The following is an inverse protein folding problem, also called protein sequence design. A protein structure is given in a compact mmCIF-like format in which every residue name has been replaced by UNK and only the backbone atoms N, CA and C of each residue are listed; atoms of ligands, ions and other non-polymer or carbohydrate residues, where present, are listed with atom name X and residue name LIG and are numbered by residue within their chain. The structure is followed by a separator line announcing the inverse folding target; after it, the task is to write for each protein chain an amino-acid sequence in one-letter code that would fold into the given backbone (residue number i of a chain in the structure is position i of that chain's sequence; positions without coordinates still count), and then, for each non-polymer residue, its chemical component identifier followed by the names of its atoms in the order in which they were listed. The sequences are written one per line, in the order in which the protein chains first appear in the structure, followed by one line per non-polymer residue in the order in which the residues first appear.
data_IF_053658054553
#
_entry.id   IF_053658054553
#
_cell.length_a   1.000
_cell.length_b   1.000
_cell.length_c   1.000
_cell.angle_alpha   90.00
_cell.angle_beta   90.00
_cell.angle_gamma   90.00
#
_symmetry.space_group_name_H-M   'P 1'
#
loop_
_entity.id
_entity.type
_entity.pdbx_description
1 polymer ?
#
# COMPACT_ATOMS: atom_id res chain seq x y z
N UNK A 1 -9.81 18.37 -16.14
CA UNK A 1 -9.55 18.54 -17.36
C UNK A 1 -10.37 17.70 -18.49
N UNK A 2 -10.78 18.35 -19.61
CA UNK A 2 -11.43 17.51 -20.58
C UNK A 2 -10.72 16.62 -22.00
N UNK A 3 -10.79 15.71 -22.10
CA UNK A 3 -10.32 15.03 -23.12
C UNK A 3 -11.02 14.55 -24.12
N UNK A 4 -10.59 14.46 -25.36
CA UNK A 4 -11.60 14.02 -26.56
C UNK A 4 -10.74 14.34 -27.98
N UNK A 5 -11.69 13.03 -28.51
CA UNK A 5 -11.05 13.10 -30.04
C UNK A 5 -10.65 14.35 -30.93
N UNK A 6 -11.62 15.57 -30.61
CA UNK A 6 -11.33 17.14 -30.94
C UNK A 6 -10.11 17.74 -29.98
N UNK A 7 -9.26 17.28 -29.09
CA UNK A 7 -8.26 17.46 -28.26
C UNK A 7 -8.72 17.76 -26.60
N UNK A 8 -8.20 18.42 -26.10
CA UNK A 8 -7.88 18.89 -25.01
C UNK A 8 -8.40 20.16 -24.02
N UNK A 9 -9.29 20.58 -23.04
CA UNK A 9 -9.67 22.00 -22.54
C UNK A 9 -9.40 21.69 -20.87
N UNK A 10 -8.99 22.88 -20.62
CA UNK A 10 -9.13 23.13 -19.00
C UNK A 10 -10.62 23.90 -18.85
N UNK A 11 -11.53 23.37 -17.90
CA UNK A 11 -12.64 24.19 -17.95
C UNK A 11 -12.68 24.35 -16.42
N UNK A 12 -13.07 25.62 -16.08
CA UNK A 12 -13.25 25.90 -14.71
C UNK A 12 -13.56 24.80 -13.51
N UNK A 13 -13.91 25.03 -12.70
CA UNK A 13 -14.46 23.82 -11.67
C UNK A 13 -14.29 24.11 -10.29
N UNK A 14 -14.25 25.60 -9.68
CA UNK A 14 -14.83 25.78 -7.86
C UNK A 14 -16.26 25.84 -8.09
N UNK A 15 -17.22 25.67 -9.07
CA UNK A 15 -18.62 25.62 -8.80
C UNK A 15 -18.46 23.67 -8.12
N UNK A 16 -17.92 22.84 -8.58
CA UNK A 16 -17.77 21.43 -7.86
C UNK A 16 -16.61 20.95 -6.95
N UNK A 17 -15.64 22.27 -6.38
CA UNK A 17 -14.74 22.23 -5.11
C UNK A 17 -15.90 21.93 -3.99
N UNK A 18 -14.86 21.24 -2.88
CA UNK A 18 -15.58 20.76 -2.07
C UNK A 18 -17.18 19.90 -1.99
N UNK A 19 -17.50 19.00 -2.89
CA UNK A 19 -18.51 18.10 -2.82
C UNK A 19 -17.95 16.83 -2.66
N UNK A 20 -18.62 15.92 -2.73
CA UNK A 20 -18.06 14.09 -2.49
C UNK A 20 -17.65 13.72 -3.89
N UNK A 21 -16.71 12.44 -4.46
CA UNK A 21 -16.55 12.06 -5.27
C UNK A 21 -17.70 11.84 -6.35
N UNK A 22 -18.87 11.08 -5.97
CA UNK A 22 -19.78 10.69 -6.93
C UNK A 22 -20.78 11.90 -7.46
N UNK A 23 -21.10 13.12 -6.09
CA UNK A 23 -21.40 14.35 -6.99
C UNK A 23 -20.41 14.85 -7.95
N UNK A 24 -19.02 14.94 -7.77
CA UNK A 24 -18.34 15.24 -8.62
C UNK A 24 -18.72 14.91 -10.25
N UNK A 25 -18.16 13.42 -10.25
CA UNK A 25 -18.67 12.93 -11.70
C UNK A 25 -19.80 13.23 -11.50
N UNK A 26 -20.85 12.80 -10.46
CA UNK A 26 -22.24 12.82 -11.33
C UNK A 26 -22.58 14.58 -12.34
N UNK A 27 -21.85 15.65 -11.79
CA UNK A 27 -21.95 17.03 -12.16
C UNK A 27 -20.93 16.62 -13.86
N UNK A 28 -20.05 16.35 -13.54
CA UNK A 28 -19.11 16.59 -14.40
C UNK A 28 -19.55 15.53 -15.86
N UNK A 29 -20.30 14.42 -15.60
CA UNK A 29 -20.63 13.33 -16.97
C UNK A 29 -22.21 14.35 -17.66
N UNK A 30 -22.57 15.10 -16.61
CA UNK A 30 -23.71 15.93 -16.85
C UNK A 30 -23.46 17.66 -18.12
N UNK A 31 -22.39 17.84 -17.72
CA UNK A 31 -21.95 18.16 -18.30
C UNK A 31 -21.13 18.79 -19.52
N UNK A 32 -20.91 17.40 -19.84
CA UNK A 32 -19.84 16.75 -20.93
C UNK A 32 -21.24 16.27 -22.26
N UNK A 33 -21.94 15.92 -21.39
CA UNK A 33 -23.19 14.95 -21.83
C UNK A 33 -22.64 14.75 -23.29
N UNK A 34 -21.77 13.85 -23.54
CA UNK A 34 -21.68 12.80 -24.76
C UNK A 34 -21.73 11.32 -23.72
N UNK A 35 -22.39 10.15 -24.83
CA UNK A 35 -22.87 8.89 -23.98
C UNK A 35 -21.00 8.17 -24.16
N UNK A 36 -20.79 7.76 -22.93
CA UNK A 36 -19.30 6.64 -22.77
C UNK A 36 -18.65 7.95 -21.79
N UNK A 37 -18.43 8.83 -21.66
CA UNK A 37 -17.98 9.83 -21.15
C UNK A 37 -17.70 9.42 -19.47
N UNK A 38 -15.82 9.39 -18.95
CA UNK A 38 -16.13 8.74 -18.05
C UNK A 38 -15.25 9.73 -17.06
N UNK A 39 -15.56 9.95 -15.98
CA UNK A 39 -14.85 10.79 -14.97
C UNK A 39 -13.56 10.49 -14.37
N UNK A 40 -12.56 11.23 -13.42
CA UNK A 40 -11.38 10.69 -12.70
C UNK A 40 -11.52 11.77 -11.78
N UNK A 41 -11.51 11.98 -10.73
CA UNK A 41 -12.30 12.72 -9.56
C UNK A 41 -11.75 13.29 -8.37
N UNK A 42 -11.44 14.00 -7.47
CA UNK A 42 -11.18 13.71 -6.11
C UNK A 42 -12.10 14.33 -5.47
N UNK A 43 -12.46 13.47 -4.14
CA UNK A 43 -13.14 14.47 -3.21
C UNK A 43 -12.66 15.18 -2.16
N UNK A 44 -12.93 15.95 -1.36
CA UNK A 44 -12.44 16.99 -0.67
C UNK A 44 -11.26 16.32 0.68
N UNK A 45 -11.16 15.15 1.10
CA UNK A 45 -9.67 14.91 0.62
C UNK A 45 -8.35 15.00 0.11
N UNK A 46 -8.72 14.15 -0.88
CA UNK A 46 -7.68 15.14 -2.13
C UNK A 46 -7.61 16.48 -2.49
N UNK A 47 -8.45 17.23 -2.37
CA UNK A 47 -8.36 19.38 -2.25
C UNK A 47 -7.78 19.11 -0.85
N UNK A 48 -7.34 18.63 -0.01
CA UNK A 48 -7.13 18.64 1.28
C UNK A 48 -6.07 18.17 1.28
N UNK A 49 -5.09 17.40 0.27
CA UNK A 49 -3.75 16.26 0.46
C UNK A 49 -4.00 15.49 1.91
N UNK A 50 -5.27 14.99 1.78
CA UNK A 50 -4.95 14.12 2.98
C UNK A 50 -4.84 12.58 1.73
N UNK A 51 -4.33 12.18 2.76
CA UNK A 51 -3.30 10.94 2.19
C UNK A 51 -3.99 9.21 1.95
N UNK A 52 -4.38 9.21 3.06
CA UNK A 52 -4.78 7.60 3.01
C UNK A 52 -6.15 7.26 4.08
N UNK A 53 -6.40 6.34 4.41
CA UNK A 53 -7.23 5.33 4.14
C UNK A 53 -8.03 3.73 5.54
N UNK A 54 -9.13 3.13 4.99
CA UNK A 54 -9.47 2.16 6.27
C UNK A 54 -10.04 2.06 7.80
N UNK A 55 -10.71 0.92 8.18
CA UNK A 55 -12.29 1.11 8.90
C UNK A 55 -12.40 -0.28 10.19
N UNK A 56 -11.93 -1.31 9.30
CA UNK A 56 -12.86 -2.73 10.22
C UNK A 56 -12.42 -3.63 11.54
N UNK A 57 -11.53 -4.13 10.96
CA UNK A 57 -11.46 -5.47 12.38
C UNK A 57 -10.29 -4.47 12.75
N UNK A 58 -9.22 -4.22 12.59
CA UNK A 58 -8.08 -3.50 13.00
C UNK A 58 -8.50 -2.21 13.91
N UNK A 59 -9.68 -1.57 14.12
CA UNK A 59 -10.22 -0.75 14.93
C UNK A 59 -11.80 -1.70 15.94
N UNK A 60 -11.48 -2.83 15.72
CA UNK A 60 -12.67 -3.61 16.47
C UNK A 60 -14.06 -3.56 16.40
N UNK A 61 -14.15 -3.04 15.20
CA UNK A 61 -15.40 -2.78 15.24
C UNK A 61 -15.88 -3.82 13.34
N UNK A 62 -17.19 -4.41 14.19
CA UNK A 62 -17.42 -6.00 13.51
C UNK A 62 -19.25 -5.91 13.19
N UNK A 63 -19.51 -5.40 13.22
CA UNK A 63 -20.61 -5.01 12.24
C UNK A 63 -20.78 -5.04 10.83
N UNK A 64 -21.54 -5.37 9.86
CA UNK A 64 -21.09 -4.89 8.62
C UNK A 64 -21.65 -4.28 7.98
N UNK A 65 -22.61 -3.42 8.10
CA UNK A 65 -23.82 -2.23 7.80
C UNK A 65 -22.54 -1.12 8.66
N UNK A 66 -22.25 -0.88 9.60
CA UNK A 66 -21.47 0.15 10.06
C UNK A 66 -20.12 0.31 9.45
N UNK A 67 -19.26 -1.11 8.67
CA UNK A 67 -17.68 -1.38 8.09
C UNK A 67 -18.36 -0.49 6.30
N UNK A 68 -19.78 -1.08 5.95
CA UNK A 68 -20.10 -0.34 4.68
C UNK A 68 -20.55 0.65 4.60
N UNK A 69 -20.93 1.80 5.23
CA UNK A 69 -21.42 3.08 5.78
C UNK A 69 -19.87 3.84 5.91
N UNK A 70 -19.09 3.28 6.79
CA UNK A 70 -17.60 3.56 6.89
C UNK A 70 -16.66 3.41 5.31
N UNK A 71 -16.40 2.83 4.54
CA UNK A 71 -16.46 2.40 3.38
C UNK A 71 -16.80 3.45 2.46
N UNK A 72 -18.01 3.54 2.34
CA UNK A 72 -19.01 4.88 1.62
C UNK A 72 -18.31 6.32 1.89
N UNK A 73 -17.69 5.86 3.25
CA UNK A 73 -17.79 7.57 3.61
C UNK A 73 -16.19 7.72 3.00
N UNK A 74 -15.55 7.11 3.37
CA UNK A 74 -14.19 7.10 2.81
C UNK A 74 -14.27 7.11 0.91
N UNK A 75 -14.73 6.76 0.42
CA UNK A 75 -14.53 6.96 -0.93
C UNK A 75 -15.81 8.08 -1.34
N UNK A 76 -16.29 8.96 -0.22
CA UNK A 76 -17.00 9.70 -0.98
C UNK A 76 -16.27 10.82 -0.27
N UNK A 77 -15.63 10.78 0.18
CA UNK A 77 -14.14 11.84 0.77
C UNK A 77 -12.99 11.76 0.18
N UNK A 78 -12.76 10.86 -0.89
CA UNK A 78 -11.46 10.93 -1.39
C UNK A 78 -10.43 10.23 -0.72
N UNK A 79 -10.71 9.27 0.91
CA UNK A 79 -10.02 8.91 1.71
C UNK A 79 -10.04 7.24 1.19
N UNK A 80 -8.59 6.38 0.50
CA UNK A 80 -8.43 4.82 -0.06
C UNK A 80 -8.98 3.84 1.95
N UNK A 81 -8.92 2.70 1.24
CA UNK A 81 -8.96 1.25 2.58
C UNK A 81 -7.66 1.34 3.15
N UNK A 82 -6.91 1.27 3.04
CA UNK A 82 -5.37 1.18 3.95
C UNK A 82 -4.64 1.88 5.13
N UNK A 83 -4.38 3.08 5.20
CA UNK A 83 -3.52 3.64 6.22
C UNK A 83 -4.85 4.44 7.71
N UNK A 84 -6.06 5.39 7.45
CA UNK A 84 -6.78 5.80 8.31
C UNK A 84 -7.41 4.69 9.12
N UNK A 85 -7.43 3.68 8.62
CA UNK A 85 -7.77 2.51 9.56
C UNK A 85 -6.65 2.54 11.08
N UNK A 86 -5.78 2.18 10.58
CA UNK A 86 -4.25 2.78 11.02
C UNK A 86 -3.85 3.67 12.29
N UNK A 87 -4.48 5.24 11.33
CA UNK A 87 -4.76 6.51 11.76
C UNK A 87 -5.81 6.24 12.96
N UNK A 88 -6.84 6.11 12.80
CA UNK A 88 -7.69 5.40 13.46
C UNK A 88 -7.99 4.49 14.92
N UNK A 89 -7.27 3.39 14.59
CA UNK A 89 -6.82 2.32 15.68
C UNK A 89 -5.79 3.14 16.32
N UNK A 90 -4.57 3.99 15.88
CA UNK A 90 -3.99 4.54 16.38
C UNK A 90 -4.12 5.68 17.38
N UNK A 91 -5.41 6.41 16.92
CA UNK A 91 -6.08 7.43 18.10
C UNK A 91 -6.96 6.66 18.97
N UNK A 92 -7.52 5.35 18.88
CA UNK A 92 -8.10 4.34 19.64
C UNK A 92 -7.12 4.08 20.85
N UNK A 93 -5.86 3.48 19.88
CA UNK A 93 -5.19 2.68 21.01
C UNK A 93 -4.41 4.49 21.89
N UNK A 94 -4.36 5.49 20.95
CA UNK A 94 -3.82 6.48 22.10
C UNK A 94 -5.14 6.92 23.00
N UNK A 95 -6.18 7.01 22.77
CA UNK A 95 -7.34 6.71 23.90
C UNK A 95 -7.12 5.90 25.04
N UNK A 96 -6.77 5.06 24.53
CA UNK A 96 -7.17 3.97 25.61
C UNK A 96 -6.22 3.40 26.09
N UNK A 97 -4.66 4.40 26.07
CA UNK A 97 -3.69 4.11 27.13
C UNK A 97 -3.71 5.84 28.23
N UNK A 98 -4.27 6.43 27.48
CA UNK A 98 -4.71 8.10 27.41
C UNK A 98 -3.29 9.04 27.76
N UNK A 99 -2.96 8.51 26.18
CA UNK A 99 -2.03 9.22 25.25
C UNK A 99 -2.46 10.62 24.92
N UNK A 100 -3.50 10.36 24.75
CA UNK A 100 -4.42 11.69 24.37
C UNK A 100 -5.78 11.70 24.26
N UNK A 101 -6.50 12.94 25.10
CA UNK A 101 -7.48 13.35 25.07
C UNK A 101 -8.59 13.28 23.85
N UNK A 102 -8.89 11.55 23.81
CA UNK A 102 -9.53 11.51 22.28
C UNK A 102 -11.26 10.83 22.57
N UNK A 103 -12.02 11.92 22.50
CA UNK A 103 -13.24 10.34 22.07
C UNK A 103 -13.56 9.71 21.24
N UNK A 104 -12.91 8.79 21.71
CA UNK A 104 -13.02 7.34 20.47
C UNK A 104 -12.68 6.09 20.98
N UNK A 105 -13.56 4.84 21.00
CA UNK A 105 -12.99 3.92 21.55
C UNK A 105 -12.79 2.49 20.69
N UNK A 106 -12.03 1.29 20.92
CA UNK A 106 -12.38 0.24 20.06
C UNK A 106 -13.66 0.02 19.75
N UNK A 107 -14.12 -0.32 19.11
CA UNK A 107 -15.63 -0.66 18.87
C UNK A 107 -16.46 0.59 18.21
N UNK A 108 -16.01 1.48 18.23
CA UNK A 108 -16.62 3.38 17.90
C UNK A 108 -16.66 3.53 16.44
N UNK A 109 -17.82 2.60 15.64
CA UNK A 109 -17.78 3.47 14.57
C UNK A 109 -18.36 4.54 14.01
N UNK A 110 -18.95 5.32 15.24
CA UNK A 110 -19.58 6.76 15.22
C UNK A 110 -18.19 7.70 15.57
N UNK A 111 -17.25 7.48 16.25
CA UNK A 111 -16.17 7.94 16.58
C UNK A 111 -15.00 8.12 15.34
N UNK A 112 -15.02 6.62 14.80
CA UNK A 112 -14.52 6.35 13.32
C UNK A 112 -15.25 7.15 12.54
N UNK A 113 -16.07 7.29 12.15
CA UNK A 113 -17.10 8.13 11.44
C UNK A 113 -16.18 9.77 11.53
N UNK A 114 -16.80 9.85 12.79
CA UNK A 114 -16.18 11.66 13.14
C UNK A 114 -14.95 12.09 12.73
N UNK A 115 -13.77 11.00 12.98
CA UNK A 115 -12.54 11.09 12.88
C UNK A 115 -12.08 11.09 11.43
N UNK A 116 -12.72 10.40 10.63
CA UNK A 116 -12.46 10.27 9.00
C UNK A 116 -13.01 11.92 8.44
N UNK A 117 -14.61 12.27 8.75
CA UNK A 117 -14.94 13.86 8.26
C UNK A 117 -13.58 14.73 9.07
N UNK A 118 -13.37 14.77 10.21
CA UNK A 118 -12.06 15.47 10.60
C UNK A 118 -10.91 15.30 10.05
N UNK A 119 -10.89 14.01 9.42
CA UNK A 119 -9.25 13.90 8.53
C UNK A 119 -9.46 14.41 7.20
N UNK A 120 -10.41 14.43 6.42
CA UNK A 120 -10.48 15.16 5.42
C UNK A 120 -11.35 16.21 5.23
N UNK A 121 -11.54 17.62 6.09
CA UNK A 121 -11.55 18.48 6.56
C UNK A 121 -10.73 19.13 6.95
N UNK A 122 -9.70 18.32 7.92
CA UNK A 122 -8.39 18.92 8.37
C UNK A 122 -8.71 19.95 9.74
N UNK A 123 -9.61 19.00 10.56
CA UNK A 123 -10.20 19.84 11.23
C UNK A 123 -9.99 18.92 12.88
N UNK A 124 -10.33 19.59 13.94
CA UNK A 124 -10.48 18.95 15.27
C UNK A 124 -9.37 18.46 15.90
N UNK A 125 -9.68 16.52 15.68
CA UNK A 125 -8.11 15.52 15.87
C UNK A 125 -7.72 15.29 14.87
N UNK A 126 -8.99 15.39 13.78
CA UNK A 126 -8.50 14.69 12.01
C UNK A 126 -7.50 15.43 11.42
N UNK A 127 -7.13 16.78 11.63
CA UNK A 127 -6.04 17.86 11.44
C UNK A 127 -4.55 17.00 11.95
N UNK A 128 -4.47 16.61 13.28
CA UNK A 128 -3.03 15.73 13.22
C UNK A 128 -2.88 14.62 12.76
N UNK A 129 -4.29 13.86 12.63
CA UNK A 129 -3.93 12.53 11.90
C UNK A 129 -3.96 12.47 10.30
N UNK A 130 -4.23 13.55 9.46
CA UNK A 130 -4.50 14.04 8.09
C UNK A 130 -2.50 14.06 7.91
N UNK A 131 -2.30 14.01 8.41
CA UNK A 131 -0.31 13.63 7.70
C UNK A 131 0.62 12.39 7.88
N UNK A 132 -0.71 11.73 8.31
CA UNK A 132 -0.22 10.50 8.37
C UNK A 132 0.21 9.65 9.39
N UNK A 133 0.99 8.32 9.01
CA UNK A 133 1.34 7.48 10.72
C UNK A 133 2.35 8.78 11.34
N UNK A 134 3.63 9.12 10.86
CA UNK A 134 4.32 9.13 11.30
C UNK A 134 4.64 10.45 11.83
N UNK A 135 3.70 11.54 11.22
CA UNK A 135 3.56 13.07 12.09
C UNK A 135 2.59 12.62 13.36
N UNK A 136 1.68 11.81 12.59
CA UNK A 136 0.18 11.80 13.50
C UNK A 136 1.10 11.17 15.10
N UNK A 137 1.47 9.69 14.97
CA UNK A 137 2.14 9.19 16.43
C UNK A 137 3.06 10.02 17.18
N UNK A 138 3.71 10.86 16.30
CA UNK A 138 4.71 11.86 16.90
C UNK A 138 4.14 13.06 17.80
N UNK A 139 2.75 13.54 16.91
CA UNK A 139 2.14 14.57 17.89
C UNK A 139 1.37 13.90 18.98
N UNK A 140 0.91 12.44 19.20
CA UNK A 140 0.49 11.13 19.99
C UNK A 140 0.85 10.96 21.14
N UNK A 141 2.30 11.14 20.94
CA UNK A 141 3.39 10.55 21.71
C UNK A 141 3.66 8.62 21.67
N UNK A 142 3.02 8.31 20.63
CA UNK A 142 2.70 6.83 20.28
C UNK A 142 4.08 6.35 19.15
N UNK A 143 5.27 7.46 18.67
CA UNK A 143 5.68 6.93 17.84
C UNK A 143 6.64 5.81 18.05
N UNK A 144 6.49 5.06 19.07
CA UNK A 144 6.99 3.66 19.05
C UNK A 144 6.26 2.36 18.45
N UNK A 145 4.80 2.71 18.89
CA UNK A 145 3.39 1.83 18.48
C UNK A 145 3.16 1.61 16.90
N UNK A 146 3.57 3.04 16.33
CA UNK A 146 3.05 3.19 14.77
C UNK A 146 3.44 1.94 14.40
N UNK A 147 2.44 1.53 13.48
CA UNK A 147 2.99 0.49 12.68
C UNK A 147 3.05 1.11 10.75
N UNK A 148 4.06 0.61 10.43
CA UNK A 148 4.82 0.92 8.90
C UNK A 148 5.70 0.68 8.35
N UNK A 149 6.19 1.28 7.14
CA UNK A 149 7.13 1.38 6.19
C UNK A 149 7.51 2.09 5.49
N UNK A 150 8.72 2.23 5.32
CA UNK A 150 8.80 3.77 4.87
C UNK A 150 7.78 5.14 4.77
N UNK A 151 7.20 5.40 5.69
CA UNK A 151 6.14 5.89 6.19
C UNK A 151 4.64 5.56 5.86
N UNK A 152 4.39 4.74 4.83
CA UNK A 152 3.64 3.78 4.49
C UNK A 152 2.96 2.64 5.55
N UNK A 153 1.80 2.87 5.90
CA UNK A 153 0.84 1.91 7.00
C UNK A 153 0.44 0.43 6.28
N UNK A 154 1.01 -0.42 7.03
CA UNK A 154 0.31 -2.37 6.24
C UNK A 154 -1.40 -2.21 6.12
N UNK A 155 -1.60 -2.92 4.72
CA UNK A 155 -2.51 -3.74 5.03
C UNK A 155 -2.86 -4.91 5.71
N UNK A 156 -3.93 -5.65 5.61
CA UNK A 156 -4.79 -6.26 6.87
C UNK A 156 -4.25 -8.18 6.83
N UNK A 157 -2.80 -8.18 6.76
CA UNK A 157 -1.84 -9.02 6.43
C UNK A 157 -0.67 -8.79 7.65
N UNK A 158 -0.99 -9.85 8.96
CA UNK A 158 0.35 -9.80 10.02
C UNK A 158 1.43 -10.35 9.69
N UNK A 159 2.56 -9.50 9.46
CA UNK A 159 4.04 -9.93 9.10
C UNK A 159 4.64 -11.16 10.12
N UNK A 160 4.03 -11.00 11.53
CA UNK A 160 4.17 -11.67 12.90
C UNK A 160 4.38 -13.43 12.39
N UNK A 161 3.33 -13.25 11.82
CA UNK A 161 2.96 -15.08 10.94
C UNK A 161 3.65 -15.06 9.38
N UNK A 162 3.21 -14.09 8.45
CA UNK A 162 3.34 -14.12 7.37
C UNK A 162 4.80 -13.50 6.69
N UNK A 163 5.73 -14.44 7.05
CA UNK A 163 7.51 -13.96 6.74
C UNK A 163 7.57 -13.39 5.54
N UNK A 164 6.77 -13.67 4.14
CA UNK A 164 6.79 -13.07 2.56
C UNK A 164 6.35 -12.10 2.78
N UNK A 165 5.48 -11.95 3.56
CA UNK A 165 5.07 -10.77 3.48
C UNK A 165 5.58 -9.33 4.43
N UNK A 166 5.86 -10.19 5.39
CA UNK A 166 7.00 -8.66 6.27
C UNK A 166 8.31 -8.46 5.13
N UNK A 167 8.78 -9.84 4.41
CA UNK A 167 9.94 -8.81 3.47
C UNK A 167 9.31 -8.30 2.26
N UNK A 168 8.15 -8.69 1.94
CA UNK A 168 7.45 -7.77 1.02
C UNK A 168 6.77 -6.40 1.25
N UNK A 169 6.68 -6.30 2.36
CA UNK A 169 6.50 -5.40 3.12
C UNK A 169 7.48 -3.76 3.25
N UNK A 170 8.66 -4.57 4.15
CA UNK A 170 10.08 -4.10 4.25
C UNK A 170 10.55 -3.70 2.74
N UNK A 171 10.45 -4.57 1.94
CA UNK A 171 11.82 -4.19 0.69
C UNK A 171 10.84 -3.27 -0.57
N UNK A 172 9.12 -3.58 -0.87
CA UNK A 172 8.63 -2.77 -1.45
C UNK A 172 9.41 -1.16 -1.47
N UNK A 173 9.22 -0.50 -2.84
CA UNK A 173 9.82 0.73 -3.54
C UNK A 173 8.57 1.74 -2.58
N UNK A 174 7.81 1.38 -1.83
CA UNK A 174 6.03 2.50 -1.41
C UNK A 174 6.33 2.33 -0.64
N UNK A 175 6.93 1.23 0.48
CA UNK A 175 6.37 1.24 1.87
C UNK A 175 5.72 0.01 2.13
N UNK A 176 4.43 -0.20 2.84
CA UNK A 176 4.06 -1.84 3.58
C UNK A 176 2.91 -2.30 2.48
N UNK A 177 3.07 -1.71 1.23
CA UNK A 177 1.70 -2.45 0.28
C UNK A 177 2.04 -3.80 -0.07
N UNK A 178 1.10 -4.25 0.11
CA UNK A 178 0.57 -5.96 -0.37
C UNK A 178 0.79 -5.85 -1.95
N UNK A 179 0.27 -5.31 -2.20
CA UNK A 179 0.54 -5.15 -4.20
C UNK A 179 1.94 -5.63 -5.02
N UNK A 180 2.92 -4.77 -3.99
CA UNK A 180 4.09 -4.64 -4.36
C UNK A 180 4.27 -6.42 -4.40
N UNK A 181 3.90 -7.33 -3.61
CA UNK A 181 3.83 -8.86 -3.91
C UNK A 181 3.39 -9.55 -2.75
N UNK A 182 2.20 -10.22 -2.87
CA UNK A 182 1.78 -10.69 -2.41
C UNK A 182 1.23 -12.43 -2.05
N UNK A 183 2.38 -12.77 -1.23
CA UNK A 183 2.76 -13.96 -0.48
C UNK A 183 1.58 -14.53 -0.04
N UNK A 184 0.60 -13.94 0.73
CA UNK A 184 -0.34 -14.48 1.31
C UNK A 184 -1.23 -15.66 0.67
N UNK A 185 -0.97 -15.92 -0.88
CA UNK A 185 -1.76 -16.90 -1.58
C UNK A 185 -1.40 -18.31 -0.78
N UNK A 186 0.11 -18.21 -1.29
CA UNK A 186 1.07 -19.81 -1.07
C UNK A 186 1.34 -20.02 0.85
N UNK A 187 1.25 -18.38 1.94
CA UNK A 187 1.45 -18.24 3.30
C UNK A 187 0.41 -18.46 4.14
N UNK A 188 -0.42 -18.49 3.62
CA UNK A 188 -1.89 -18.70 4.38
C UNK A 188 -3.05 -19.70 3.65
N UNK A 189 -2.75 -20.04 2.41
CA UNK A 189 -3.65 -20.90 1.57
C UNK A 189 -3.07 -21.60 0.90
N UNK A 190 -2.00 -21.64 0.45
CA UNK A 190 -1.31 -23.10 -0.52
C UNK A 190 -0.31 -23.51 0.67
N UNK A 191 0.92 -24.37 -0.02
CA UNK A 191 1.54 -25.33 0.14
C UNK A 191 3.06 -24.63 1.39
N UNK A 192 3.20 -23.28 1.10
CA UNK A 192 4.20 -22.53 1.65
C UNK A 192 4.23 -22.24 2.70
N UNK A 193 4.26 -23.12 4.26
CA UNK A 193 4.74 -22.97 5.54
C UNK A 193 5.08 -21.57 5.97
N UNK A 194 3.97 -20.82 6.74
CA UNK A 194 4.28 -19.12 7.27
C UNK A 194 4.99 -19.49 8.33
N UNK A 195 5.54 -20.31 8.69
CA UNK A 195 6.37 -20.69 10.11
C UNK A 195 7.82 -20.08 9.76
N UNK A 196 8.39 -20.60 8.56
CA UNK A 196 9.27 -21.09 8.11
C UNK A 196 9.81 -19.43 7.26
N UNK A 197 11.53 -18.99 7.25
CA UNK A 197 11.96 -18.52 6.03
C UNK A 197 12.87 -19.00 4.77
N UNK A 198 12.99 -20.16 4.86
CA UNK A 198 13.31 -20.52 3.93
C UNK A 198 12.24 -20.65 2.50
N UNK A 199 13.32 -20.08 1.35
CA UNK A 199 12.93 -20.05 -0.31
C UNK A 199 11.69 -18.30 0.04
N UNK A 200 11.52 -17.55 1.15
CA UNK A 200 10.74 -16.72 1.11
C UNK A 200 11.59 -15.19 0.09
N UNK A 201 12.73 -15.32 0.30
CA UNK A 201 13.53 -13.83 -0.57
C UNK A 201 13.16 -14.39 -1.99
N UNK A 202 13.36 -15.44 -2.40
CA UNK A 202 13.49 -15.66 -3.95
C UNK A 202 11.98 -15.55 -4.44
N UNK A 203 10.91 -16.58 -3.74
CA UNK A 203 9.61 -16.00 -3.78
C UNK A 203 8.76 -14.69 -3.69
N UNK A 204 9.24 -13.88 -3.03
CA UNK A 204 9.09 -12.37 -2.75
C UNK A 204 9.52 -11.65 -4.20
N UNK A 205 11.05 -11.89 -4.34
CA UNK A 205 11.75 -11.38 -5.76
C UNK A 205 10.65 -11.75 -6.71
N UNK A 206 10.14 -12.71 -7.10
CA UNK A 206 9.67 -13.55 -8.18
C UNK A 206 8.56 -12.53 -8.08
N UNK A 207 7.61 -13.11 -7.52
CA UNK A 207 6.41 -11.35 -7.06
C UNK A 207 6.90 -10.61 -7.50
N UNK A 208 7.75 -9.91 -7.38
CA UNK A 208 7.90 -8.11 -7.29
C UNK A 208 8.31 -7.67 -8.99
N UNK A 209 9.15 -8.58 -9.37
CA UNK A 209 9.12 -8.97 -10.68
C UNK A 209 7.77 -8.85 -11.70
N UNK A 210 7.00 -10.00 -11.11
CA UNK A 210 5.49 -10.26 -11.60
C UNK A 210 4.74 -9.14 -12.03
N UNK A 211 4.40 -8.65 -10.74
CA UNK A 211 3.68 -7.37 -10.30
C UNK A 211 4.36 -6.76 -10.75
N UNK A 212 5.37 -5.89 -10.99
CA UNK A 212 6.14 -4.59 -11.38
C UNK A 212 5.37 -4.50 -12.98
N UNK A 213 5.89 -5.82 -13.84
CA UNK A 213 5.69 -5.50 -14.89
C UNK A 213 3.73 -5.49 -15.28
N UNK A 214 3.47 -6.57 -14.66
CA UNK A 214 1.92 -6.61 -14.93
C UNK A 214 1.07 -5.21 -14.94
N UNK A 215 1.15 -4.77 -13.61
CA UNK A 215 0.91 -3.17 -13.50
C UNK A 215 1.49 -2.19 -14.90
N UNK A 216 2.52 -2.08 -15.06
CA UNK A 216 2.85 -1.55 -16.38
C UNK A 216 2.28 -2.09 -17.22
N UNK A 217 1.97 -3.48 -17.60
CA UNK A 217 0.88 -3.81 -18.58
C UNK A 217 -0.68 -2.97 -18.45
N UNK A 218 -0.98 -2.45 -17.22
CA UNK A 218 -2.05 -2.09 -17.36
C UNK A 218 -3.03 -3.24 -16.92
N UNK A 219 -2.48 -4.39 -16.30
CA UNK A 219 -3.43 -5.63 -16.09
C UNK A 219 -3.78 -5.32 -14.86
N UNK A 220 -5.29 -6.23 -14.65
CA UNK A 220 -5.81 -6.40 -13.48
C UNK A 220 -5.58 -7.42 -12.58
N UNK A 221 -4.97 -7.24 -10.88
CA UNK A 221 -4.06 -8.05 -10.26
C UNK A 221 -5.13 -9.36 -10.11
N UNK A 222 -5.96 -9.68 -10.16
CA UNK A 222 -6.75 -11.20 -10.12
C UNK A 222 -6.87 -11.77 -11.49
N UNK A 223 -6.26 -11.24 -12.10
CA UNK A 223 -6.03 -11.35 -13.73
C UNK A 223 -4.82 -12.64 -13.94
N UNK A 224 -4.76 -13.94 -13.25
CA UNK A 224 -3.63 -14.96 -12.94
C UNK A 224 -2.88 -15.14 -14.25
N UNK A 225 -2.30 -14.40 -14.96
CA UNK A 225 -1.84 -14.58 -16.27
C UNK A 225 -0.43 -15.21 -16.22
N UNK A 226 0.45 -16.25 -16.87
CA UNK A 226 1.69 -16.32 -16.87
C UNK A 226 2.18 -15.39 -17.46
N UNK A 227 3.60 -15.12 -17.58
CA UNK A 227 4.36 -14.62 -18.40
C UNK A 227 3.95 -14.58 -19.81
N UNK A 228 4.01 -16.23 -20.30
CA UNK A 228 3.74 -16.53 -21.69
C UNK A 228 2.23 -16.13 -22.41
N UNK A 229 1.07 -15.64 -21.75
CA UNK A 229 0.08 -15.44 -21.70
C UNK A 229 0.24 -13.56 -21.73
N UNK A 230 0.90 -13.15 -21.02
CA UNK A 230 1.13 -11.88 -21.32
C UNK A 230 1.99 -11.48 -22.39
N UNK A 231 2.91 -12.21 -22.87
CA UNK A 231 3.70 -11.99 -23.50
C UNK A 231 2.79 -12.21 -25.39
N UNK A 232 2.08 -12.98 -25.19
CA UNK A 232 1.20 -13.37 -26.32
C UNK A 232 -0.10 -12.35 -26.19
N UNK A 233 -0.42 -12.12 -25.37
CA UNK A 233 -1.38 -11.04 -25.67
C UNK A 233 -0.77 -9.32 -26.08
N UNK A 234 0.44 -9.37 -25.33
CA UNK A 234 1.08 -7.60 -25.88
C UNK A 234 1.23 -7.88 -27.37
N UNK A 235 2.10 -9.32 -28.11
CA UNK A 235 2.35 -9.70 -29.66
C UNK A 235 1.35 -9.43 -30.13
N UNK A 236 0.24 -9.70 -29.76
CA UNK A 236 -1.16 -9.80 -30.93
C UNK A 236 -1.62 -8.14 -30.65
N UNK A 237 -1.60 -7.16 -29.41
CA UNK A 237 -1.51 -5.71 -29.50
C UNK A 237 -0.76 -4.98 -29.86
N UNK A 238 0.50 -5.16 -30.27
CA UNK A 238 1.60 -4.47 -31.03
C UNK A 238 1.55 -4.48 -32.24
N UNK A 239 1.74 -5.89 -32.69
CA UNK A 239 2.79 -6.26 -33.65
C UNK A 239 4.00 -7.18 -33.46
N UNK A 240 4.27 -6.62 -32.73
CA UNK A 240 6.16 -6.73 -32.35
C UNK A 240 6.15 -8.32 -31.49
N UNK A 241 7.05 -9.37 -31.95
CA UNK A 241 6.73 -10.62 -31.33
C UNK A 241 7.99 -10.27 -29.77
N UNK A 242 7.12 -10.26 -28.69
CA UNK A 242 7.18 -10.40 -27.24
C UNK A 242 7.57 -12.10 -26.64
N UNK A 243 8.14 -12.47 -25.76
CA UNK A 243 8.91 -13.53 -25.28
C UNK A 243 8.55 -13.61 -23.43
N UNK A 244 8.48 -13.90 -23.14
CA UNK A 244 7.68 -14.42 -21.83
C UNK A 244 9.31 -13.77 -20.78
N UNK A 245 10.70 -14.64 -21.58
CA UNK A 245 11.80 -14.14 -20.82
C UNK A 245 11.83 -12.47 -20.85
N UNK A 246 11.87 -11.64 -22.15
CA UNK A 246 12.06 -9.88 -21.87
C UNK A 246 10.71 -9.48 -20.91
N UNK A 247 10.00 -10.39 -21.01
CA UNK A 247 8.58 -9.88 -20.07
C UNK A 247 9.27 -9.91 -18.83
N UNK A 248 9.80 -11.16 -18.21
CA UNK A 248 10.14 -11.47 -16.73
C UNK A 248 11.49 -10.29 -16.38
N UNK A 249 12.37 -10.22 -17.48
CA UNK A 249 13.55 -9.32 -16.99
C UNK A 249 13.09 -7.90 -17.35
N UNK A 250 12.22 -7.48 -17.40
CA UNK A 250 11.88 -6.34 -17.94
C UNK A 250 11.23 -5.99 -16.76
N UNK A 251 10.07 -7.26 -16.07
CA UNK A 251 9.77 -6.91 -14.69
C UNK A 251 11.17 -6.65 -13.60
N UNK A 252 12.27 -7.06 -13.90
CA UNK A 252 13.54 -7.13 -12.85
C UNK A 252 13.80 -5.63 -12.68
N UNK A 253 14.02 -5.25 -14.15
CA UNK A 253 14.59 -3.77 -14.52
C UNK A 253 13.20 -2.79 -13.66
N UNK A 254 11.86 -2.85 -14.44
CA UNK A 254 11.12 -1.89 -13.36
C UNK A 254 11.10 -1.85 -11.81
N UNK A 255 11.33 -3.01 -11.64
CA UNK A 255 11.73 -3.24 -9.69
C UNK A 255 12.97 -2.68 -9.19
N UNK A 256 14.26 -2.62 -10.01
CA UNK A 256 15.16 -1.93 -9.80
C UNK A 256 15.38 -0.57 -10.34
N UNK A 257 15.10 -0.08 -11.11
CA UNK A 257 14.51 1.17 -11.45
C UNK A 257 14.00 2.30 -10.33
N UNK A 258 12.63 1.25 -9.81
CA UNK A 258 11.99 2.12 -8.41
C UNK A 258 13.05 2.04 -7.47
N UNK A 259 13.81 1.14 -7.28
CA UNK A 259 14.58 0.93 -6.54
C UNK A 259 15.99 2.26 -6.00
N UNK A 260 16.92 2.45 -7.78
CA UNK A 260 17.26 3.45 -8.33
C UNK A 260 16.84 4.77 -7.67
N UNK A 261 15.56 5.05 -8.23
CA UNK A 261 14.93 6.18 -7.75
C UNK A 261 15.03 6.56 -6.04
N UNK A 262 15.03 5.28 -5.25
CA UNK A 262 14.70 5.90 -4.00
C UNK A 262 16.24 6.08 -3.49
N UNK A 263 16.82 4.98 -3.53
CA UNK A 263 18.31 5.73 -3.48
C UNK A 263 18.99 7.43 -3.90
N UNK A 264 18.12 7.71 -4.80
CA UNK A 264 18.77 8.83 -5.29
C UNK A 264 18.06 10.16 -4.36
N UNK A 265 16.74 9.82 -4.35
CA UNK A 265 16.06 10.23 -3.07
C UNK A 265 16.50 10.36 -1.35
N UNK A 266 17.53 9.38 -1.57
CA UNK A 266 18.02 9.47 0.33
C UNK A 266 17.77 8.29 0.78
N UNK A 267 17.03 7.23 0.57
CA UNK A 267 16.76 6.02 0.64
C UNK A 267 17.67 5.38 0.99
N UNK A 268 17.82 4.78 2.62
CA UNK A 268 18.86 3.81 2.74
C UNK A 268 18.34 2.25 3.11
N UNK A 269 19.46 1.44 3.53
CA UNK A 269 18.79 0.04 4.16
C UNK A 269 18.46 0.05 5.02
N UNK A 270 18.16 1.24 6.36
CA UNK A 270 17.83 1.12 7.48
C UNK A 270 16.47 1.25 7.27
N UNK A 271 15.19 1.63 6.18
CA UNK A 271 14.30 1.93 6.00
C UNK A 271 13.91 0.63 4.88
N UNK A 272 14.84 -0.78 4.79
CA UNK A 272 14.30 -1.84 4.63
C UNK A 272 13.91 -2.83 6.34
N UNK A 273 12.92 -2.57 6.51
CA UNK A 273 12.77 -2.52 8.20
C UNK A 273 10.99 -2.99 8.13
N UNK A 274 11.20 -3.23 10.11
CA UNK A 274 9.24 -3.66 9.64
C UNK A 274 9.52 -2.67 11.50
N UNK A 275 8.03 -2.49 11.88
CA UNK A 275 7.97 -1.84 13.28
C UNK A 275 8.43 -2.25 14.28
N UNK A 276 8.71 -1.69 15.17
CA UNK A 276 9.41 -2.42 16.92
C UNK A 276 8.30 -3.49 16.93
N UNK A 277 7.26 -3.32 16.86
CA UNK A 277 6.31 -4.41 17.37
C UNK A 277 5.77 -6.00 16.58
N UNK A 278 6.16 -5.56 15.30
CA UNK A 278 6.55 -6.88 14.89
C UNK A 278 7.65 -7.76 15.22
N UNK A 279 8.74 -6.99 15.46
CA UNK A 279 9.87 -8.25 15.93
C UNK A 279 10.03 -8.49 17.63
N UNK A 280 8.79 -7.97 18.47
CA UNK A 280 8.95 -7.69 19.95
C UNK A 280 7.90 -8.19 20.50
N UNK A 281 6.32 -7.26 19.97
CA UNK A 281 5.34 -7.96 20.55
C UNK A 281 4.54 -9.63 19.95
N UNK A 282 4.56 -11.21 20.99
CA UNK A 282 4.20 -12.15 20.08
C UNK A 282 2.79 -11.62 19.95
N UNK A 283 1.94 -12.50 19.26
CA UNK A 283 0.61 -12.92 18.74
C UNK A 283 0.07 -13.47 20.49
N UNK A 284 -1.31 -12.99 20.94
CA UNK A 284 -1.60 -13.13 22.49
C UNK A 284 -2.32 -14.47 22.45
N UNK A 285 -2.78 -15.03 21.01
CA UNK A 285 -3.70 -15.92 21.27
C UNK A 285 -3.96 -16.56 19.48
N UNK A 286 -4.75 -17.68 19.61
CA UNK A 286 -5.16 -18.92 18.34
C UNK A 286 -3.99 -20.12 18.12
N UNK A 287 -4.08 -20.16 16.88
CA UNK A 287 -3.21 -21.24 16.53
C UNK A 287 -1.79 -20.90 16.47
N UNK A 288 -1.68 -19.42 16.79
CA UNK A 288 -0.17 -18.74 15.97
C UNK A 288 0.07 -17.93 17.61
N UNK A 289 -0.45 -18.40 18.94
CA UNK A 289 0.10 -17.32 20.36
C UNK A 289 1.15 -17.97 20.72
N UNK A 290 2.29 -17.23 21.13
CA UNK A 290 3.60 -17.01 21.31
C UNK A 290 4.35 -16.40 20.30
N UNK A 291 3.87 -16.81 19.09
CA UNK A 291 4.83 -16.30 17.42
C UNK A 291 5.04 -14.79 17.20
N UNK A 292 5.81 -14.96 16.66
CA UNK A 292 6.38 -13.37 16.16
C UNK A 292 7.46 -13.87 14.57
N UNK A 293 7.88 -12.53 14.50
CA UNK A 293 9.42 -12.54 13.09
C UNK A 293 10.16 -11.94 14.18
N UNK A 294 11.27 -12.88 14.75
CA UNK A 294 12.50 -12.23 14.61
C UNK A 294 12.69 -11.38 14.37
N UNK A 295 13.82 -9.93 14.71
CA UNK A 295 14.61 -9.46 13.89
C UNK A 295 15.89 -9.92 13.55
N UNK A 296 16.57 -11.29 13.83
CA UNK A 296 17.36 -11.99 13.34
C UNK A 296 16.95 -12.82 11.94
N UNK A 297 15.63 -13.44 12.28
CA UNK A 297 15.23 -13.69 11.44
C UNK A 297 15.26 -13.33 9.87
N UNK A 298 14.56 -12.14 10.32
CA UNK A 298 13.81 -11.12 9.29
C UNK A 298 15.63 -10.37 8.97
N UNK A 299 16.72 -10.01 9.55
CA UNK A 299 17.72 -10.03 8.75
C UNK A 299 18.63 -11.01 8.08
N UNK A 300 18.13 -12.70 8.41
CA UNK A 300 18.88 -13.32 7.51
C UNK A 300 17.94 -13.14 6.45
N UNK A 301 16.15 -13.21 6.34
CA UNK A 301 15.66 -13.19 5.08
C UNK A 301 16.26 -11.70 3.97
N UNK A 302 16.27 -10.57 4.41
CA UNK A 302 17.15 -9.59 3.82
C UNK A 302 18.24 -9.57 3.71
N UNK A 303 19.34 -10.41 4.30
CA UNK A 303 20.66 -10.74 3.38
C UNK A 303 20.41 -11.39 2.02
N UNK A 304 19.60 -12.76 2.41
CA UNK A 304 19.48 -13.12 1.30
C UNK A 304 19.08 -12.74 -0.07
N UNK A 305 17.73 -11.99 0.06
CA UNK A 305 16.80 -11.30 -0.57
C UNK A 305 18.12 -9.89 -1.44
N UNK A 306 18.94 -9.42 -1.04
CA UNK A 306 19.62 -8.71 -1.63
C UNK A 306 20.96 -9.45 -1.93
N UNK A 307 21.36 -10.70 -1.94
CA UNK A 307 22.14 -11.51 -2.62
C UNK A 307 21.40 -12.19 -4.06
N UNK A 308 20.68 -12.43 -3.58
CA UNK A 308 19.41 -12.97 -4.81
C UNK A 308 18.84 -11.98 -5.55
N UNK A 309 19.17 -10.83 -5.42
CA UNK A 309 19.05 -9.64 -6.61
C UNK A 309 20.31 -9.39 -6.99
N UNK A 310 21.69 -9.95 -6.94
CA UNK A 310 22.69 -9.23 -7.24
C UNK A 310 22.13 -7.35 -6.69
N UNK A 311 22.34 -7.36 -5.08
CA UNK A 311 22.15 -5.98 -4.53
C UNK A 311 23.79 -6.34 -3.39
N UNK A 312 24.27 -5.01 -3.21
CA UNK A 312 25.19 -5.13 -1.92
C UNK A 312 24.69 -5.60 -0.54
N UNK A 313 25.38 -5.13 0.45
CA UNK A 313 25.26 -5.27 1.48
C UNK A 313 24.08 -3.82 2.18
N UNK A 314 24.14 -2.67 1.11
CA UNK A 314 23.39 -1.82 1.70
C UNK A 314 22.23 -1.60 0.15
N UNK A 315 21.78 -2.60 0.07
CA UNK A 315 20.37 -3.08 -0.74
C UNK A 315 20.72 -1.82 -2.29
N UNK A 316 22.00 -1.72 -3.24
CA UNK A 316 22.17 -1.16 -3.61
C UNK A 316 22.34 -2.27 -5.20
N UNK A 317 21.57 -1.87 -6.12
CA UNK A 317 22.38 -2.88 -7.37
C UNK A 317 23.49 -2.90 -7.19
N UNK A 318 24.58 -3.65 -8.10
CA UNK A 318 25.70 -4.01 -8.32
C UNK A 318 25.89 -2.94 -9.69
N UNK A 319 27.09 -2.66 -10.12
CA UNK A 319 27.03 -2.35 -11.50
C UNK A 319 27.20 -3.26 -12.45
N UNK A 320 27.24 -4.73 -12.29
CA UNK A 320 27.21 -6.05 -13.07
C UNK A 320 25.51 -6.18 -13.37
N UNK A 321 24.75 -6.03 -12.34
CA UNK A 321 23.12 -5.90 -12.35
C UNK A 321 22.60 -4.80 -13.03
N UNK A 322 22.93 -3.60 -12.75
CA UNK A 322 22.53 -2.74 -13.74
C UNK A 322 23.35 -2.71 -14.90
N UNK A 323 24.37 -2.90 -15.52
CA UNK A 323 24.75 -3.29 -17.41
C UNK A 323 23.65 -4.51 -17.55
N UNK A 324 23.60 -5.81 -16.89
CA UNK A 324 22.65 -6.60 -17.06
C UNK A 324 21.33 -6.27 -17.35
N UNK A 325 20.82 -5.19 -16.63
CA UNK A 325 19.31 -4.90 -17.03
C UNK A 325 19.11 -3.72 -17.70
N UNK A 326 20.50 -2.61 -18.40
CA UNK A 326 20.45 -1.91 -19.27
C UNK A 326 19.95 -0.65 -18.30
N UNK A 327 20.51 -0.49 -17.28
CA UNK A 327 20.19 0.42 -16.16
C UNK A 327 21.33 1.18 -15.46
N UNK A 328 22.44 0.92 -16.19
CA UNK A 328 23.96 1.48 -16.08
C UNK A 328 24.33 2.94 -16.90
#
# INVERSE_FOLDING_TARGET
MEISDRGVAFKEAAHIWGRDTFQTEDTLLKEVNEPGAQAVVIGPAGEKQVRFACLGGLCCITDMDEIIYLNDLCDRLGIDTITAGNLVALAMDAAARGKADLSVSYGDASGAARLLKEMALREGAGAALSDGIVPAAAKLGMAQEAVHVKGMEPAGYDPRILKGVGLGYATSARGACHMSAWPVAEEAYGDRDAFTIESKAEFVIGLQHYNALKFSLILCDFWALSFDRMAELLSFATGEQVTASQLEKAGEAIFNMARLFNLREGFSKQEDTLPRRIFNDCLPSGVSEGKRLSEEKFKKMLYQYYQLRDWDNNGVPTAAKLAELGLA
#
